data_IF_792157484876
#
_entry.id   IF_792157484876
#
_cell.length_a   1.000
_cell.length_b   1.000
_cell.length_c   1.000
_cell.angle_alpha   90.00
_cell.angle_beta   90.00
_cell.angle_gamma   90.00
#
_symmetry.space_group_name_H-M   'P 1'
#
loop_
_entity.id
_entity.type
_entity.pdbx_description
1 polymer ?
#
# COMPACT_ATOMS: atom_id res chain seq x y z
N UNK A 1 -13.94 -11.59 26.03
CA UNK A 1 -12.83 -11.61 25.26
C UNK A 1 -12.15 -10.48 25.65
N UNK A 2 -10.08 -10.07 25.59
CA UNK A 2 -10.32 -9.09 26.74
C UNK A 2 -10.92 -7.62 25.99
N UNK A 3 -11.40 -7.87 24.58
CA UNK A 3 -11.83 -6.37 24.45
C UNK A 3 -13.50 -6.12 24.61
N UNK A 4 -13.70 -7.21 25.23
CA UNK A 4 -15.54 -6.76 26.14
C UNK A 4 -15.25 -6.40 27.14
N UNK A 5 -13.99 -7.00 27.95
CA UNK A 5 -13.45 -6.71 29.24
C UNK A 5 -13.44 -4.69 29.23
N UNK A 6 -12.40 -4.79 28.09
CA UNK A 6 -11.91 -2.87 28.18
C UNK A 6 -13.23 -2.37 27.48
N UNK A 7 -14.21 -2.71 26.72
CA UNK A 7 -15.35 -2.19 26.20
C UNK A 7 -16.37 -1.87 27.06
N UNK A 8 -16.55 -2.76 27.80
CA UNK A 8 -17.48 -2.72 29.01
C UNK A 8 -17.11 -2.19 30.43
N UNK A 9 -15.88 -2.27 30.62
CA UNK A 9 -14.68 -1.45 31.76
C UNK A 9 -15.30 -0.27 32.18
N UNK A 10 -14.71 0.53 33.26
CA UNK A 10 -14.88 1.68 33.55
C UNK A 10 -14.33 2.76 32.73
N UNK A 11 -12.66 2.40 31.86
CA UNK A 11 -11.94 3.34 31.48
C UNK A 11 -12.60 3.92 30.28
N UNK A 12 -12.41 5.23 30.40
CA UNK A 12 -13.35 6.68 29.97
C UNK A 12 -12.78 6.42 28.00
N UNK A 13 -11.47 6.72 28.41
CA UNK A 13 -10.23 6.43 27.01
C UNK A 13 -9.81 5.30 26.85
N UNK A 14 -9.61 4.91 25.57
CA UNK A 14 -9.29 3.24 25.02
C UNK A 14 -8.15 3.62 23.93
N UNK A 15 -6.89 2.96 23.75
CA UNK A 15 -6.16 3.21 23.09
C UNK A 15 -5.64 1.63 22.60
N UNK A 16 -6.20 1.29 21.54
CA UNK A 16 -6.11 -0.16 20.13
C UNK A 16 -5.18 0.24 19.46
N UNK A 17 -4.43 -0.81 19.58
CA UNK A 17 -3.23 -1.04 18.53
C UNK A 17 -4.38 -2.41 17.58
N UNK A 18 -4.52 -2.20 16.26
CA UNK A 18 -4.80 -3.60 15.62
C UNK A 18 -5.72 -4.49 16.22
N UNK A 19 -7.12 -3.71 16.91
CA UNK A 19 -8.04 -4.69 17.52
C UNK A 19 -9.09 -5.66 17.01
N UNK A 20 -8.71 -5.73 15.67
CA UNK A 20 -9.26 -6.42 14.67
C UNK A 20 -8.71 -7.56 14.32
N UNK A 21 -7.23 -7.60 14.42
CA UNK A 21 -6.46 -8.77 14.59
C UNK A 21 -6.93 -10.31 14.88
N UNK A 22 -6.30 -11.38 14.30
CA UNK A 22 -6.70 -12.40 14.58
C UNK A 22 -8.57 -12.84 14.34
N UNK A 23 -9.52 -11.64 14.28
CA UNK A 23 -10.95 -11.79 14.25
C UNK A 23 -11.41 -12.46 13.38
N UNK A 24 -12.48 -13.21 13.54
CA UNK A 24 -12.95 -13.75 12.16
C UNK A 24 -14.23 -12.72 11.92
N UNK A 25 -14.67 -13.06 10.79
CA UNK A 25 -15.89 -11.90 10.53
C UNK A 25 -17.04 -11.80 11.18
N UNK A 26 -17.86 -12.64 12.22
CA UNK A 26 -18.43 -12.11 12.89
C UNK A 26 -17.95 -11.87 14.09
N UNK A 27 -16.46 -11.70 14.64
CA UNK A 27 -16.38 -11.08 15.49
C UNK A 27 -16.10 -9.86 15.36
N UNK A 28 -15.41 -9.81 13.99
CA UNK A 28 -15.16 -8.03 13.68
C UNK A 28 -16.32 -7.12 13.06
N UNK A 29 -17.43 -7.85 13.10
CA UNK A 29 -18.45 -6.66 12.91
C UNK A 29 -19.57 -6.76 14.63
N UNK A 30 -18.97 -7.66 15.08
CA UNK A 30 -19.19 -7.50 16.68
C UNK A 30 -18.58 -6.11 17.53
N UNK A 31 -17.42 -6.05 17.12
CA UNK A 31 -16.69 -5.46 16.99
C UNK A 31 -16.72 -3.89 16.23
N UNK A 32 -17.14 -3.76 15.25
CA UNK A 32 -18.01 -2.84 14.73
C UNK A 32 -18.73 -1.72 15.30
N UNK A 33 -19.55 -2.93 15.73
CA UNK A 33 -21.15 -2.44 16.36
C UNK A 33 -20.60 -1.46 17.91
N UNK A 34 -19.58 -2.60 18.87
CA UNK A 34 -19.45 -1.89 19.82
C UNK A 34 -19.15 -1.12 19.80
N UNK A 35 -17.88 -0.49 18.72
CA UNK A 35 -17.13 0.39 18.47
C UNK A 35 -17.92 1.91 18.45
N UNK A 36 -19.14 1.45 17.85
CA UNK A 36 -19.78 2.48 17.25
C UNK A 36 -20.83 3.19 18.77
N UNK A 37 -21.39 1.69 19.01
CA UNK A 37 -22.12 1.94 20.16
C UNK A 37 -21.45 2.69 21.73
N UNK A 38 -20.16 2.49 21.61
CA UNK A 38 -19.66 3.14 22.71
C UNK A 38 -19.89 4.73 23.03
N UNK A 39 -19.78 5.05 24.34
CA UNK A 39 -19.88 6.14 24.87
C UNK A 39 -18.75 7.12 24.45
N UNK A 40 -17.51 5.92 24.45
CA UNK A 40 -16.13 6.43 25.18
C UNK A 40 -14.97 7.25 24.01
N UNK A 41 -14.33 7.52 24.34
CA UNK A 41 -13.06 8.54 23.34
C UNK A 41 -12.16 6.80 22.61
N UNK A 42 -12.32 6.74 21.51
CA UNK A 42 -11.60 5.78 21.12
C UNK A 42 -10.35 6.14 20.14
N UNK A 43 -9.11 5.66 20.57
CA UNK A 43 -7.97 5.79 19.42
C UNK A 43 -7.73 4.72 19.04
N UNK A 44 -7.50 4.10 18.02
CA UNK A 44 -7.34 2.85 17.27
C UNK A 44 -6.66 2.57 16.01
N UNK A 45 -5.69 1.84 15.87
CA UNK A 45 -5.01 1.40 14.65
C UNK A 45 -5.52 0.14 14.00
N UNK A 46 -5.96 0.38 12.87
CA UNK A 46 -5.86 -0.61 11.67
C UNK A 46 -6.28 -0.68 10.22
N UNK A 47 -5.86 -1.71 9.80
CA UNK A 47 -5.52 -1.71 8.20
C UNK A 47 -6.69 -2.16 7.73
N UNK A 48 -8.14 -2.02 8.28
CA UNK A 48 -9.60 -2.49 7.57
C UNK A 48 -10.18 -1.62 7.72
N UNK A 49 -10.78 -1.31 6.40
CA UNK A 49 -11.38 -0.50 5.66
C UNK A 49 -12.40 -0.45 5.98
N UNK A 50 -13.21 -1.11 6.23
CA UNK A 50 -14.35 -1.44 6.62
C UNK A 50 -14.93 -0.75 8.41
N UNK A 51 -13.88 -1.64 8.93
CA UNK A 51 -14.10 -1.18 10.37
C UNK A 51 -13.55 0.25 10.81
N UNK A 52 -12.65 0.88 9.96
CA UNK A 52 -12.25 2.50 9.97
C UNK A 52 -13.31 3.39 9.41
N UNK A 53 -14.48 2.65 8.00
CA UNK A 53 -15.28 3.67 7.73
C UNK A 53 -16.38 3.24 8.51
N UNK A 54 -16.96 2.53 9.42
CA UNK A 54 -17.95 2.21 9.64
C UNK A 54 -17.76 2.90 11.51
N UNK A 55 -16.60 2.75 12.14
CA UNK A 55 -16.66 3.18 13.27
C UNK A 55 -15.99 4.32 13.69
N UNK A 56 -14.87 5.03 12.61
CA UNK A 56 -13.81 6.04 13.08
C UNK A 56 -14.64 6.99 12.50
N UNK A 57 -14.93 8.35 13.76
CA UNK A 57 -15.95 9.27 13.35
C UNK A 57 -14.34 10.62 12.74
N UNK A 58 -13.28 10.04 12.69
CA UNK A 58 -12.15 11.36 12.70
C UNK A 58 -11.10 10.19 12.16
N UNK A 59 -10.26 10.59 11.35
CA UNK A 59 -9.17 9.75 10.63
C UNK A 59 -8.09 10.81 10.65
N UNK A 60 -7.12 9.81 11.09
CA UNK A 60 -5.69 10.62 11.85
C UNK A 60 -4.62 9.63 10.81
N UNK A 61 -3.80 10.62 9.68
CA UNK A 61 -2.80 10.35 9.21
C UNK A 61 -1.79 10.19 9.27
N UNK A 62 -0.98 9.77 9.77
CA UNK A 62 0.40 9.99 9.71
C UNK A 62 1.06 10.02 8.47
N UNK A 63 1.80 11.09 7.67
CA UNK A 63 2.32 11.72 6.53
C UNK A 63 3.43 11.70 6.54
N UNK A 64 4.60 11.14 5.67
CA UNK A 64 5.76 10.93 5.87
C UNK A 64 6.29 12.50 4.76
N UNK A 65 7.05 13.28 5.49
CA UNK A 65 7.77 14.08 4.90
C UNK A 65 9.38 14.29 4.81
N UNK A 66 9.99 15.51 3.94
CA UNK A 66 11.51 15.11 3.93
C UNK A 66 11.81 15.97 5.20
N UNK A 67 11.27 16.37 6.42
CA UNK A 67 11.93 16.91 7.54
C UNK A 67 11.17 16.08 8.78
N UNK A 68 10.46 14.54 8.94
CA UNK A 68 10.03 14.09 9.77
C UNK A 68 8.79 13.43 8.97
N UNK A 69 7.65 13.18 10.03
CA UNK A 69 5.80 13.01 10.10
C UNK A 69 5.44 13.58 10.41
N UNK A 70 4.51 14.29 9.76
CA UNK A 70 3.63 15.36 10.29
C UNK A 70 2.19 14.43 10.22
N UNK A 71 1.71 14.88 11.08
CA UNK A 71 -0.35 14.38 11.51
C UNK A 71 -1.46 15.25 10.64
N UNK A 72 -2.25 14.97 10.00
CA UNK A 72 -3.37 15.62 9.45
C UNK A 72 -3.87 14.80 10.06
N UNK A 73 -5.74 15.37 10.58
CA UNK A 73 -6.70 14.86 11.14
C UNK A 73 -7.57 15.16 9.89
N UNK A 74 -8.41 13.94 9.25
CA UNK A 74 -9.43 14.53 8.54
C UNK A 74 -10.93 14.32 9.57
N UNK A 75 -11.78 15.71 9.69
CA UNK A 75 -12.90 15.14 9.99
C UNK A 75 -14.08 14.16 9.17
N UNK A 76 -14.11 12.80 9.10
CA UNK A 76 -15.27 12.77 8.36
C UNK A 76 -14.63 10.91 8.05
N UNK A 77 -15.67 10.08 7.27
CA UNK A 77 -15.08 8.60 7.12
C UNK A 77 -14.33 8.46 6.28
N UNK A 78 -14.05 7.15 5.94
CA UNK A 78 -12.70 6.92 5.27
C UNK A 78 -13.29 7.02 3.46
N UNK A 79 -14.49 6.99 3.60
CA UNK A 79 -15.16 7.31 1.89
C UNK A 79 -14.81 8.60 1.60
N UNK A 80 -14.77 9.77 2.46
CA UNK A 80 -14.45 11.12 1.87
C UNK A 80 -12.74 11.47 1.84
N UNK A 81 -12.15 10.58 2.81
CA UNK A 81 -11.15 10.55 3.29
C UNK A 81 -10.15 10.79 1.90
N UNK A 82 -9.79 9.89 0.93
CA UNK A 82 -9.44 9.82 -0.80
C UNK A 82 -9.24 11.32 -0.69
N UNK A 83 -10.55 11.88 -1.85
CA UNK A 83 -10.65 12.53 -2.13
C UNK A 83 -10.36 14.30 -1.23
N UNK A 84 -10.69 14.17 -0.11
CA UNK A 84 -10.08 15.00 0.94
C UNK A 84 -8.86 15.17 0.70
N UNK A 85 -8.06 14.37 1.08
CA UNK A 85 -6.26 14.29 0.88
C UNK A 85 -5.89 15.02 -0.29
N UNK A 86 -6.73 14.31 -2.03
CA UNK A 86 -6.28 15.10 -2.63
C UNK A 86 -6.38 16.11 -2.76
N UNK A 87 -8.09 17.16 -2.79
CA UNK A 87 -8.29 18.20 -2.41
C UNK A 87 -6.89 19.26 -1.63
N UNK A 88 -6.47 18.48 -0.60
CA UNK A 88 -5.51 19.46 0.23
C UNK A 88 -4.44 19.27 -0.14
N UNK A 89 -3.81 18.09 -0.91
CA UNK A 89 -2.53 18.06 -1.59
C UNK A 89 -2.24 19.10 -3.35
N UNK A 90 -3.61 19.02 -3.72
CA UNK A 90 -3.68 19.88 -4.71
C UNK A 90 -3.37 21.27 -4.26
N UNK A 91 -4.44 21.72 -3.45
CA UNK A 91 -3.86 23.40 -2.45
C UNK A 91 -2.34 23.41 -2.32
N UNK A 92 -2.12 22.49 -1.47
CA UNK A 92 -0.18 22.74 -1.09
C UNK A 92 0.39 22.61 -2.17
N UNK A 93 -0.07 21.99 -2.99
CA UNK A 93 0.87 21.75 -4.29
C UNK A 93 0.79 23.72 -5.31
N UNK A 94 -0.43 24.06 -5.03
CA UNK A 94 -0.54 25.15 -5.56
C UNK A 94 0.11 26.41 -5.23
N UNK A 95 -0.09 26.55 -3.47
CA UNK A 95 0.89 27.24 -2.72
C UNK A 95 2.31 27.55 -2.98
N UNK A 96 2.53 25.91 -2.76
CA UNK A 96 4.05 26.08 -3.36
C UNK A 96 4.62 26.34 -4.64
N UNK A 97 3.76 26.02 -5.94
CA UNK A 97 4.13 26.33 -7.11
C UNK A 97 3.78 28.49 -7.25
N UNK A 98 3.22 28.85 -6.42
CA UNK A 98 3.39 30.53 -5.88
C UNK A 98 4.20 31.07 -5.43
N UNK A 99 4.43 30.11 -4.32
CA UNK A 99 5.64 30.66 -3.68
C UNK A 99 7.16 30.67 -4.70
N UNK A 100 7.17 29.36 -5.36
CA UNK A 100 8.43 29.53 -5.79
C UNK A 100 8.56 29.89 -7.24
N UNK A 101 7.30 30.74 -8.16
CA UNK A 101 7.43 31.67 -9.05
C UNK A 101 7.50 33.03 -8.22
N UNK A 102 7.29 32.90 -7.12
CA UNK A 102 7.09 34.60 -6.20
C UNK A 102 8.76 34.66 -5.78
N UNK A 103 9.31 33.46 -5.47
CA UNK A 103 10.43 33.31 -5.24
C UNK A 103 11.58 33.84 -6.36
N UNK A 104 11.61 32.99 -7.93
CA UNK A 104 11.51 33.42 -8.76
C UNK A 104 12.04 34.63 -9.22
N UNK A 105 10.67 35.78 -9.26
CA UNK A 105 10.85 36.92 -9.78
C UNK A 105 11.16 38.07 -8.74
N UNK A 106 11.80 37.55 -7.29
CA UNK A 106 12.21 38.36 -6.59
C UNK A 106 13.91 38.22 -6.66
N UNK A 107 14.04 37.34 -7.25
CA UNK A 107 15.49 36.68 -7.49
C UNK A 107 15.87 37.61 -9.04
N UNK A 108 14.79 36.73 -9.82
CA UNK A 108 15.18 37.92 -11.02
C UNK A 108 15.22 39.51 -10.95
N UNK A 109 14.84 40.08 -10.20
CA UNK A 109 14.27 41.45 -9.58
C UNK A 109 16.11 42.08 -9.04
N UNK A 110 16.37 40.60 -8.05
CA UNK A 110 17.71 41.51 -7.58
C UNK A 110 18.57 41.34 -8.39
N UNK A 111 18.51 40.51 -9.81
CA UNK A 111 19.64 40.22 -10.73
C UNK A 111 20.02 41.00 -11.28
N UNK A 112 18.81 41.62 -11.60
CA UNK A 112 18.37 42.94 -12.64
C UNK A 112 18.78 44.56 -11.92
N UNK A 113 18.83 44.40 -10.37
CA UNK A 113 19.15 45.50 -9.26
C UNK A 113 20.85 45.76 -9.62
N UNK A 114 21.14 44.49 -9.83
CA UNK A 114 22.74 43.98 -9.60
C UNK A 114 23.36 44.57 -10.43
N UNK A 115 22.60 44.28 -11.46
CA UNK A 115 23.65 44.13 -12.72
C UNK A 115 23.37 45.88 -13.12
N UNK A 116 22.13 46.67 -12.90
CA UNK A 116 22.50 47.67 -13.26
C UNK A 116 23.18 49.04 -12.16
N UNK A 117 23.11 48.71 -10.89
CA UNK A 117 24.20 49.20 -9.83
C UNK A 117 25.65 48.82 -10.09
N UNK A 118 25.89 47.86 -11.38
CA UNK A 118 27.13 47.82 -11.34
C UNK A 118 28.11 49.00 -12.72
N UNK A 119 26.77 49.28 -13.24
CA UNK A 119 27.28 50.81 -13.97
C UNK A 119 26.43 52.15 -13.45
N UNK A 120 25.74 52.16 -12.39
CA UNK A 120 24.81 53.28 -11.99
C UNK A 120 24.80 53.06 -10.35
N UNK A 121 25.70 53.79 -9.73
CA UNK A 121 25.95 54.06 -8.27
C UNK A 121 24.45 55.05 -7.49
N UNK A 122 23.38 55.18 -7.90
CA UNK A 122 22.40 55.62 -7.91
C UNK A 122 21.62 55.05 -7.24
N UNK A 123 21.73 53.18 -8.19
CA UNK A 123 20.91 52.08 -7.91
C UNK A 123 21.31 51.66 -6.78
N UNK A 124 22.36 51.71 -5.85
CA UNK A 124 22.81 50.64 -4.67
C UNK A 124 21.75 50.69 -3.47
N UNK A 125 20.86 51.69 -3.54
CA UNK A 125 19.69 51.87 -2.52
C UNK A 125 18.86 50.83 -2.92
N UNK A 126 18.36 50.88 -4.38
CA UNK A 126 17.44 49.98 -4.43
C UNK A 126 17.38 48.52 -5.06
N UNK A 127 19.03 47.78 -4.88
CA UNK A 127 19.97 46.56 -4.90
C UNK A 127 19.39 46.66 -3.44
N UNK A 128 19.46 47.01 -2.43
CA UNK A 128 19.72 47.01 -0.83
C UNK A 128 18.84 46.43 -0.34
N UNK A 129 17.29 47.20 -0.71
CA UNK A 129 16.03 47.04 -0.30
C UNK A 129 15.55 45.51 -1.23
N UNK A 130 15.95 45.55 -2.74
CA UNK A 130 15.51 44.23 -3.42
C UNK A 130 15.88 42.82 -2.28
N UNK A 131 17.59 42.70 -2.41
CA UNK A 131 18.09 42.20 -1.75
C UNK A 131 17.49 41.84 0.08
N UNK A 132 16.91 42.56 0.99
CA UNK A 132 16.46 42.87 2.02
C UNK A 132 14.75 42.34 1.58
N UNK A 133 14.39 42.46 0.53
CA UNK A 133 13.17 41.62 0.21
C UNK A 133 13.05 40.25 -0.13
N UNK A 134 14.31 40.08 -0.76
CA UNK A 134 14.46 38.19 -0.96
C UNK A 134 14.84 37.98 0.22
N UNK A 135 15.79 37.80 1.19
CA UNK A 135 16.10 37.98 2.23
C UNK A 135 15.00 37.34 2.94
N UNK A 136 13.88 38.60 3.55
CA UNK A 136 12.83 38.34 4.61
C UNK A 136 11.69 37.27 4.24
N UNK A 137 11.89 36.94 2.73
CA UNK A 137 11.24 35.93 1.81
C UNK A 137 11.61 34.48 2.05
N UNK A 138 12.87 34.54 1.74
CA UNK A 138 13.48 33.30 2.40
C UNK A 138 13.26 32.82 3.60
N UNK A 139 13.74 33.93 4.57
CA UNK A 139 13.76 33.32 6.04
C UNK A 139 12.13 32.75 5.91
N UNK A 140 11.07 33.47 5.76
CA UNK A 140 9.31 32.77 6.03
C UNK A 140 9.62 31.91 5.56
N UNK A 141 10.69 30.78 4.72
CA UNK A 141 10.29 29.53 4.35
C UNK A 141 9.12 29.20 3.31
N UNK A 142 9.57 28.14 3.02
CA UNK A 142 8.50 27.56 1.60
C UNK A 142 7.28 27.20 2.69
N UNK A 143 5.82 26.92 2.14
CA UNK A 143 4.26 26.49 2.82
C UNK A 143 5.04 24.74 2.62
N UNK A 144 4.28 23.61 3.22
CA UNK A 144 4.27 22.96 3.86
C UNK A 144 4.26 21.89 2.42
N UNK A 145 5.31 21.18 2.44
CA UNK A 145 5.32 20.27 1.12
C UNK A 145 4.07 19.15 0.92
N UNK A 146 3.87 18.90 0.02
CA UNK A 146 2.69 17.41 -0.01
C UNK A 146 3.51 16.05 0.35
N UNK A 147 2.96 15.34 1.11
CA UNK A 147 3.51 14.36 0.96
C UNK A 147 4.07 13.46 0.38
N UNK A 148 5.30 12.40 0.40
CA UNK A 148 5.62 11.60 -0.64
C UNK A 148 4.34 10.93 -1.01
N UNK A 149 4.16 9.73 -2.20
CA UNK A 149 3.50 9.24 -2.42
C UNK A 149 3.42 7.75 -2.73
N UNK A 150 3.65 6.63 -2.08
CA UNK A 150 4.00 5.53 -2.24
C UNK A 150 2.77 4.80 -3.36
N UNK A 151 3.44 4.50 -4.81
CA UNK A 151 3.10 3.78 -5.71
C UNK A 151 3.54 2.33 -5.59
N UNK A 152 2.68 1.87 -4.39
CA UNK A 152 3.25 0.18 -4.69
C UNK A 152 2.08 -0.48 -5.78
N UNK A 153 2.69 -1.14 -6.67
CA UNK A 153 2.22 -2.09 -7.95
C UNK A 153 2.65 -3.16 -7.60
N UNK A 154 1.66 -4.24 -7.43
CA UNK A 154 1.58 -5.26 -7.11
C UNK A 154 1.57 -6.14 -8.39
N UNK A 155 2.51 -7.20 -9.06
CA UNK A 155 2.68 -7.67 -9.83
C UNK A 155 2.77 -9.12 -9.62
N UNK A 156 1.32 -10.01 -9.99
CA UNK A 156 1.67 -11.51 -9.05
C UNK A 156 1.58 -12.16 -10.93
N UNK A 157 2.51 -12.56 -11.17
CA UNK A 157 2.75 -13.45 -12.27
C UNK A 157 2.61 -14.57 -11.79
N UNK A 158 1.76 -15.36 -12.48
CA UNK A 158 1.85 -17.27 -12.04
C UNK A 158 1.98 -17.80 -13.57
N UNK A 159 2.46 -18.76 -13.85
CA UNK A 159 2.99 -19.86 -14.41
C UNK A 159 1.91 -20.59 -14.99
N UNK A 160 1.96 -21.07 -16.26
CA UNK A 160 0.73 -22.18 -16.56
C UNK A 160 0.14 -23.32 -16.30
N UNK A 161 -1.00 -22.93 -15.72
CA UNK A 161 -1.45 -23.99 -14.97
C UNK A 161 -2.54 -24.79 -15.72
N UNK A 162 -2.53 -26.17 -15.62
CA UNK A 162 -3.94 -27.38 -16.02
C UNK A 162 -4.85 -26.35 -16.04
N UNK A 163 -6.12 -26.32 -16.83
CA UNK A 163 -7.54 -25.56 -16.50
C UNK A 163 -8.11 -25.90 -15.30
N UNK A 164 -7.99 -27.15 -14.44
CA UNK A 164 -8.04 -27.61 -13.39
C UNK A 164 -7.08 -27.27 -12.36
N UNK A 165 -7.38 -26.37 -11.14
CA UNK A 165 -5.89 -26.05 -10.52
C UNK A 165 -6.14 -27.21 -9.26
N UNK A 166 -6.75 -26.97 -8.83
CA UNK A 166 -7.08 -27.76 -7.37
C UNK A 166 -8.33 -28.68 -7.34
N UNK A 167 -8.08 -30.06 -6.67
CA UNK A 167 -9.22 -31.16 -6.90
C UNK A 167 -9.11 -31.65 -5.66
N UNK A 168 -10.38 -31.39 -4.77
CA UNK A 168 -10.30 -32.74 -3.55
C UNK A 168 -11.15 -33.45 -3.45
N UNK A 169 -10.71 -34.80 -3.58
CA UNK A 169 -12.12 -35.98 -3.64
C UNK A 169 -12.08 -36.33 -2.14
N UNK A 170 -13.28 -36.61 -1.13
CA UNK A 170 -13.55 -36.45 0.21
C UNK A 170 -12.99 -36.34 1.08
N UNK A 171 -12.00 -34.93 0.89
CA UNK A 171 -10.97 -34.80 1.70
C UNK A 171 -11.30 -34.31 3.19
N UNK A 172 -11.12 -34.70 4.15
CA UNK A 172 -11.00 -34.12 5.32
C UNK A 172 -10.14 -34.10 6.31
N UNK A 173 -9.81 -32.98 6.59
CA UNK A 173 -8.82 -32.17 7.53
C UNK A 173 -9.24 -32.86 9.00
N UNK A 174 -8.28 -34.02 9.64
CA UNK A 174 -8.51 -34.40 10.20
C UNK A 174 -9.12 -33.84 11.92
N UNK A 175 -10.04 -33.72 12.15
CA UNK A 175 -10.89 -33.24 13.48
C UNK A 175 -11.21 -31.84 12.95
N UNK A 176 -10.94 -31.32 12.05
CA UNK A 176 -11.08 -29.88 11.77
C UNK A 176 -12.50 -29.36 10.52
N UNK A 177 -12.47 -30.56 9.96
CA UNK A 177 -13.85 -30.46 8.32
C UNK A 177 -14.23 -31.60 8.90
N UNK A 178 -15.57 -31.36 8.11
CA UNK A 178 -15.95 -33.11 7.62
C UNK A 178 -15.65 -33.25 6.42
N UNK A 179 -15.84 -34.56 5.52
CA UNK A 179 -15.10 -34.74 4.61
C UNK A 179 -15.65 -33.85 3.49
N UNK A 180 -15.20 -33.08 2.40
CA UNK A 180 -16.01 -32.34 1.14
C UNK A 180 -15.05 -32.63 -0.09
N UNK A 181 -15.91 -32.49 -1.33
CA UNK A 181 -15.02 -32.88 -2.38
C UNK A 181 -15.40 -31.06 -3.02
N UNK A 182 -14.17 -30.41 -3.40
CA UNK A 182 -14.07 -29.31 -4.81
C UNK A 182 -13.58 -29.67 -5.99
N UNK A 183 -13.44 -28.63 -6.55
CA UNK A 183 -12.51 -28.39 -7.86
C UNK A 183 -12.54 -27.02 -8.29
N UNK A 184 -11.28 -26.54 -8.28
CA UNK A 184 -11.13 -25.23 -8.41
C UNK A 184 -10.39 -24.75 -9.85
N UNK A 185 -10.90 -23.86 -10.56
CA UNK A 185 -10.54 -23.69 -11.91
C UNK A 185 -9.35 -22.80 -11.80
N UNK A 186 -8.34 -22.88 -13.08
CA UNK A 186 -7.41 -22.18 -13.84
C UNK A 186 -8.09 -20.38 -13.62
N UNK A 187 -7.77 -19.29 -12.72
CA UNK A 187 -8.12 -18.20 -13.19
C UNK A 187 -9.67 -17.60 -12.18
N UNK A 188 -9.92 -18.79 -11.31
CA UNK A 188 -10.69 -18.49 -10.24
C UNK A 188 -10.05 -17.54 -9.07
N UNK A 189 -11.15 -16.97 -8.73
CA UNK A 189 -10.48 -16.08 -7.24
C UNK A 189 -11.26 -16.37 -6.65
N UNK A 190 -10.53 -17.33 -5.43
CA UNK A 190 -11.54 -17.86 -4.11
C UNK A 190 -11.25 -17.37 -2.97
N UNK A 191 -12.25 -17.64 -2.33
CA UNK A 191 -11.53 -17.17 -0.72
C UNK A 191 -12.10 -17.79 0.21
N UNK A 192 -11.22 -18.94 1.43
CA UNK A 192 -11.85 -19.51 2.01
C UNK A 192 -12.04 -19.11 3.17
N UNK A 193 -13.87 -19.12 3.68
CA UNK A 193 -13.90 -18.46 4.43
C UNK A 193 -14.25 -19.72 6.04
N UNK A 194 -14.40 -19.20 6.99
CA UNK A 194 -14.58 -20.00 8.52
C UNK A 194 -14.31 -19.37 9.57
N UNK A 195 -14.87 -19.71 11.01
CA UNK A 195 -14.46 -19.07 12.13
C UNK A 195 -13.19 -19.68 12.16
N UNK A 196 -12.43 -19.25 13.20
CA UNK A 196 -10.93 -19.38 13.74
C UNK A 196 -11.14 -20.62 14.31
N UNK A 197 -9.90 -21.78 14.00
CA UNK A 197 -9.61 -22.87 14.37
C UNK A 197 -10.37 -24.14 12.89
N UNK A 198 -11.72 -23.59 12.58
CA UNK A 198 -12.02 -24.78 11.21
C UNK A 198 -11.43 -25.12 10.19
N UNK A 199 -9.72 -24.98 10.18
CA UNK A 199 -9.02 -25.73 9.73
C UNK A 199 -8.64 -25.03 8.17
N UNK A 200 -8.68 -23.42 8.00
CA UNK A 200 -8.47 -22.93 7.11
C UNK A 200 -6.66 -22.89 6.86
N UNK A 201 -6.38 -22.69 7.95
CA UNK A 201 -4.66 -22.48 7.73
C UNK A 201 -4.14 -24.03 7.41
N UNK A 202 -4.56 -24.98 7.91
CA UNK A 202 -4.61 -26.56 7.69
C UNK A 202 -4.70 -26.82 5.89
N UNK A 203 -5.68 -26.39 5.49
CA UNK A 203 -6.29 -26.33 3.75
C UNK A 203 -5.48 -25.93 3.20
N UNK A 204 -4.41 -24.75 3.44
CA UNK A 204 -3.67 -23.83 2.82
C UNK A 204 -2.28 -24.37 3.13
N UNK A 205 -2.12 -24.82 3.65
CA UNK A 205 -0.99 -25.30 4.36
C UNK A 205 -0.70 -27.03 3.26
N UNK A 206 -1.80 -27.40 3.34
CA UNK A 206 -1.93 -28.77 2.45
C UNK A 206 -1.67 -28.19 0.77
N UNK A 207 -2.05 -27.19 0.23
CA UNK A 207 -2.21 -27.15 -1.11
C UNK A 207 -0.31 -26.52 -0.91
N UNK A 208 0.10 -25.75 -0.11
CA UNK A 208 1.75 -25.28 -0.08
C UNK A 208 2.53 -26.81 -0.77
N UNK A 209 1.93 -27.71 0.40
CA UNK A 209 2.94 -28.78 0.33
C UNK A 209 2.86 -29.81 -0.68
N UNK A 210 1.94 -29.03 -1.73
CA UNK A 210 1.80 -29.94 -3.32
C UNK A 210 0.49 -30.86 -2.64
N UNK A 211 -0.28 -30.95 -2.13
CA UNK A 211 -1.21 -32.12 -2.20
C UNK A 211 -1.24 -33.18 -1.03
N UNK A 212 -2.02 -34.13 -1.28
CA UNK A 212 -1.75 -35.82 -0.83
C UNK A 212 -0.50 -36.15 -0.70
N UNK A 213 -0.28 -36.30 -2.01
CA UNK A 213 0.84 -36.83 -2.75
C UNK A 213 1.36 -36.48 -4.11
N UNK A 214 2.27 -35.39 -3.11
CA UNK A 214 2.68 -34.56 -4.55
C UNK A 214 3.58 -35.04 -5.55
N UNK A 215 3.98 -34.68 -7.07
CA UNK A 215 4.87 -35.17 -7.50
C UNK A 215 5.88 -34.28 -7.57
N UNK A 216 6.93 -34.54 -8.21
CA UNK A 216 8.77 -33.97 -8.00
C UNK A 216 8.54 -32.60 -8.23
N UNK A 217 7.60 -31.78 -9.43
CA UNK A 217 7.57 -30.31 -9.56
C UNK A 217 6.31 -29.90 -8.96
N UNK A 218 5.57 -30.27 -7.89
CA UNK A 218 4.65 -29.74 -7.17
C UNK A 218 5.23 -29.78 -5.46
N UNK A 219 6.11 -30.23 -5.07
CA UNK A 219 6.99 -29.89 -4.08
C UNK A 219 7.39 -28.07 -3.43
N UNK A 220 7.26 -27.97 -2.55
CA UNK A 220 7.61 -26.69 -1.99
C UNK A 220 9.31 -26.23 -2.84
N UNK A 221 9.14 -25.09 -3.62
CA UNK A 221 10.01 -24.17 -3.56
C UNK A 221 10.57 -23.18 -3.66
N UNK A 222 11.47 -23.64 -1.94
CA UNK A 222 12.30 -22.51 -1.13
C UNK A 222 12.35 -22.78 0.37
N UNK A 223 13.27 -22.06 0.89
CA UNK A 223 14.13 -22.53 2.26
C UNK A 223 12.86 -22.92 3.72
N UNK A 224 11.26 -22.64 3.02
CA UNK A 224 10.15 -22.84 3.85
C UNK A 224 9.27 -24.37 3.39
N UNK A 225 9.72 -25.19 4.28
CA UNK A 225 8.88 -26.78 4.22
C UNK A 225 7.94 -26.22 5.21
N UNK A 226 6.68 -26.39 4.66
CA UNK A 226 5.61 -26.60 5.46
C UNK A 226 5.74 -27.80 6.23
N UNK A 227 4.96 -28.05 7.84
CA UNK A 227 4.64 -28.82 8.37
C UNK A 227 3.25 -29.90 7.68
N UNK A 228 3.56 -31.17 7.67
CA UNK A 228 2.68 -31.76 7.42
C UNK A 228 0.86 -31.55 7.91
N UNK A 229 0.45 -31.73 6.90
CA UNK A 229 -1.29 -31.74 7.93
C UNK A 229 -1.87 -33.02 7.75
N UNK A 230 -2.15 -33.51 8.95
CA UNK A 230 -3.15 -35.00 8.82
C UNK A 230 -4.13 -34.73 8.23
N UNK A 231 -4.42 -35.12 7.15
CA UNK A 231 -6.23 -35.77 6.78
C UNK A 231 -6.65 -37.05 6.26
N UNK A 232 -7.32 -37.38 5.68
CA UNK A 232 -7.88 -38.18 5.01
C UNK A 232 -8.38 -37.50 3.66
N UNK A 233 -8.71 -38.90 2.53
CA UNK A 233 -9.28 -38.17 1.10
C UNK A 233 -8.08 -37.71 0.52
N UNK A 234 -8.36 -37.24 -0.22
CA UNK A 234 -7.05 -36.88 -1.32
C UNK A 234 -7.41 -35.57 -1.87
N UNK A 235 -6.23 -34.30 -2.19
CA UNK A 235 -5.93 -33.29 -2.80
C UNK A 235 -4.89 -33.48 -3.82
N UNK A 236 -5.24 -33.38 -5.35
CA UNK A 236 -4.53 -32.94 -5.84
C UNK A 236 -4.14 -31.39 -6.60
N UNK A 237 -3.43 -31.30 -6.72
CA UNK A 237 -2.62 -30.18 -7.84
C UNK A 237 -2.67 -30.48 -9.14
N UNK A 238 -3.64 -29.07 -10.21
CA UNK A 238 -3.79 -29.38 -11.74
C UNK A 238 -1.52 -29.24 -12.14
N UNK A 239 -1.76 -30.23 -13.42
CA UNK A 239 -0.11 -30.30 -13.50
C UNK A 239 -0.02 -28.82 -14.35
N UNK A 240 1.27 -28.16 -14.01
CA UNK A 240 1.66 -27.14 -14.43
C UNK A 240 3.25 -27.05 -14.91
N UNK A 241 3.98 -26.92 -15.78
CA UNK A 241 5.32 -26.29 -16.17
C UNK A 241 5.75 -25.37 -14.78
N UNK A 242 6.50 -25.77 -14.33
CA UNK A 242 7.40 -25.18 -13.27
C UNK A 242 7.74 -23.58 -13.23
N UNK A 243 6.83 -23.60 -12.03
CA UNK A 243 6.95 -22.17 -11.69
C UNK A 243 5.69 -21.33 -10.87
N UNK A 244 5.61 -22.09 -9.92
CA UNK A 244 4.43 -21.30 -8.59
C UNK A 244 5.07 -20.60 -7.62
N UNK A 245 5.69 -19.73 -7.62
CA UNK A 245 5.36 -18.61 -6.26
C UNK A 245 6.32 -17.45 -7.30
N UNK A 246 5.26 -16.77 -6.26
CA UNK A 246 5.35 -15.48 -6.21
C UNK A 246 6.61 -14.51 -6.49
N UNK A 247 7.18 -14.05 -7.63
CA UNK A 247 8.53 -13.42 -7.55
C UNK A 247 7.98 -11.65 -7.08
N UNK A 248 7.87 -11.02 -5.68
CA UNK A 248 7.56 -9.78 -5.25
C UNK A 248 9.13 -8.71 -5.61
N UNK A 249 8.97 -8.35 -6.84
CA UNK A 249 10.04 -7.02 -7.00
C UNK A 249 8.95 -5.75 -6.83
N UNK A 250 9.66 -5.62 -5.80
CA UNK A 250 9.40 -4.33 -4.92
C UNK A 250 10.37 -3.63 -5.38
N UNK A 251 10.25 -2.80 -6.72
CA UNK A 251 10.76 -1.62 -7.62
C UNK A 251 10.51 -0.81 -6.95
N UNK A 252 11.48 0.15 -6.07
CA UNK A 252 11.07 1.36 -5.22
C UNK A 252 11.93 2.67 -6.57
N UNK A 253 11.25 2.39 -7.68
CA UNK A 253 11.54 3.39 -8.61
C UNK A 253 11.36 4.87 -8.21
N UNK A 254 12.04 5.56 -7.44
CA UNK A 254 12.18 6.90 -7.11
C UNK A 254 11.87 7.52 -8.27
N UNK A 255 10.94 9.04 -8.46
CA UNK A 255 10.47 9.93 -9.24
C UNK A 255 11.73 10.66 -9.31
N UNK A 256 12.69 10.66 -10.31
CA UNK A 256 13.39 11.67 -10.32
C UNK A 256 13.18 11.93 -12.06
N UNK A 257 12.39 12.94 -12.17
CA UNK A 257 13.03 13.70 -13.30
C UNK A 257 13.69 14.29 -13.76
N UNK A 258 14.51 14.33 -14.85
CA UNK A 258 14.85 15.25 -15.80
C UNK A 258 15.04 14.43 -16.87
N UNK A 259 14.23 15.73 -18.00
CA UNK A 259 14.19 15.79 -19.14
C UNK A 259 15.92 15.89 -19.79
N UNK A 260 16.01 15.21 -21.40
CA UNK A 260 17.00 15.49 -22.13
C UNK A 260 16.48 14.62 -23.52
N UNK A 261 16.42 15.30 -24.78
CA UNK A 261 16.47 14.89 -25.97
C UNK A 261 17.48 14.15 -26.84
N UNK A 262 17.47 13.60 -27.92
CA UNK A 262 17.63 13.49 -28.50
C UNK A 262 18.32 12.31 -29.44
N UNK A 263 17.64 12.25 -30.64
CA UNK A 263 17.87 11.71 -32.51
C UNK A 263 17.57 10.55 -32.71
N UNK A 264 17.23 10.29 -34.14
CA UNK A 264 17.05 9.11 -34.35
C UNK A 264 18.12 8.13 -35.57
N UNK A 265 18.63 7.05 -35.06
CA UNK A 265 19.47 6.41 -35.81
C UNK A 265 18.96 5.46 -36.50
N UNK A 266 19.39 6.01 -38.07
CA UNK A 266 19.07 4.72 -39.31
C UNK A 266 20.14 4.02 -38.90
N UNK A 267 20.24 2.75 -40.15
CA UNK A 267 20.77 2.05 -40.93
C UNK A 267 20.95 0.27 -40.25
N UNK A 268 21.16 -0.37 -40.96
CA UNK A 268 22.10 -1.22 -40.86
C UNK A 268 21.81 -2.92 -40.85
N UNK A 269 21.22 -3.49 -42.02
CA UNK A 269 21.33 -4.41 -43.02
C UNK A 269 21.40 -5.98 -42.24
N UNK A 270 20.94 -6.79 -42.86
CA UNK A 270 21.84 -8.22 -43.84
C UNK A 270 21.77 -9.57 -42.71
N UNK A 271 20.49 -10.38 -42.66
CA UNK A 271 20.85 -11.28 -43.68
C UNK A 271 21.21 -12.90 -42.12
N UNK A 272 20.34 -13.72 -41.99
CA UNK A 272 20.68 -15.21 -42.90
C UNK A 272 19.46 -16.22 -42.70
N UNK A 273 19.35 -16.59 -43.67
CA UNK A 273 18.63 -18.15 -43.42
C UNK A 273 19.21 -18.84 -42.74
N UNK A 274 18.62 -20.61 -42.39
CA UNK A 274 17.81 -21.64 -42.80
C UNK A 274 17.15 -22.05 -41.40
N UNK A 275 16.66 -22.93 -41.69
CA UNK A 275 15.64 -24.46 -41.91
C UNK A 275 16.07 -25.32 -40.51
N UNK A 276 15.26 -26.07 -40.20
CA UNK A 276 14.29 -26.83 -40.54
C UNK A 276 13.15 -26.96 -39.82
#
# INVERSE_FOLDING_TARGET
MVLESLLGGPHQVLLLDEPDNYLDVPAKRWLEERLVESPKTILFVSHDRELINRAAGQIATLEPTRAGSTLWVHPGSFTTYHQARADRNAKLAELRRRWDEQRAALRDLVLMYRQKAAYNSDMASRLQAAETRLRRFDEAGPPEAVPLRQNVRMRLAGGRTAKRAVIADNLELTGLTRPFDTELWYGDRVAVLGGNGTGKSHFLRLLACGGTDPELDQLPVGDMIPEPVNHDGRLRLGRAGASWLVRTDTSSRGADGSDAAGHPASRGRKARRARA
#
